data_IF_772969910646
#
_entry.id   IF_772969910646
#
_cell.length_a   1.000
_cell.length_b   1.000
_cell.length_c   1.000
_cell.angle_alpha   90.00
_cell.angle_beta   90.00
_cell.angle_gamma   90.00
#
_symmetry.space_group_name_H-M   'P 1'
#
loop_
_entity.id
_entity.type
_entity.pdbx_description
1 polymer ?
#
# COMPACT_ATOMS: atom_id res chain seq x y z
N UNK A 1 17.87 9.75 1.03
CA UNK A 1 18.04 8.70 -0.47
C UNK A 1 18.35 9.89 -1.81
N UNK A 2 19.08 8.73 -2.03
CA UNK A 2 19.60 9.84 -3.74
C UNK A 2 18.47 9.71 -4.65
N UNK A 3 17.97 10.16 -5.94
CA UNK A 3 17.07 10.36 -6.77
C UNK A 3 16.88 8.92 -7.36
N UNK A 4 18.29 8.12 -7.54
CA UNK A 4 18.64 6.94 -8.35
C UNK A 4 17.74 6.11 -7.40
N UNK A 5 17.77 6.04 -5.95
CA UNK A 5 17.30 5.08 -5.40
C UNK A 5 16.13 4.81 -5.62
N UNK A 6 15.12 6.31 -5.34
CA UNK A 6 14.06 6.72 -5.84
C UNK A 6 13.44 6.01 -7.32
N UNK A 7 13.88 6.31 -8.17
CA UNK A 7 13.84 6.32 -8.90
C UNK A 7 13.83 4.47 -9.30
N UNK A 8 14.96 3.79 -8.96
CA UNK A 8 14.90 2.48 -8.93
C UNK A 8 13.93 1.42 -8.28
N UNK A 9 13.61 2.12 -7.41
CA UNK A 9 12.76 1.49 -6.41
C UNK A 9 11.44 1.26 -7.58
N UNK A 10 10.97 2.88 -7.72
CA UNK A 10 9.56 3.01 -8.69
C UNK A 10 9.79 1.97 -9.72
N UNK A 11 10.99 1.79 -10.49
CA UNK A 11 10.70 0.92 -11.63
C UNK A 11 10.73 -0.13 -11.88
N UNK A 12 11.45 -0.73 -10.43
CA UNK A 12 11.21 -2.57 -10.45
C UNK A 12 9.80 -2.59 -10.15
N UNK A 13 9.22 -1.21 -8.98
CA UNK A 13 7.85 -1.83 -8.56
C UNK A 13 6.15 -1.83 -9.25
N UNK A 14 7.15 -0.62 -10.29
CA UNK A 14 5.99 -0.29 -11.78
C UNK A 14 6.03 -1.18 -12.91
N UNK A 15 7.13 -1.52 -12.74
CA UNK A 15 7.46 -2.26 -14.71
C UNK A 15 7.77 -3.77 -14.74
N UNK A 16 8.11 -4.04 -13.25
CA UNK A 16 8.66 -5.17 -13.26
C UNK A 16 7.27 -6.62 -13.42
N UNK A 17 7.43 -7.27 -14.27
CA UNK A 17 6.48 -8.51 -14.16
C UNK A 17 4.93 -8.16 -14.17
N UNK A 18 4.86 -7.04 -14.67
CA UNK A 18 3.17 -6.58 -15.11
C UNK A 18 2.78 -7.94 -16.40
N UNK A 19 3.49 -8.36 -17.32
CA UNK A 19 3.16 -9.12 -18.66
C UNK A 19 2.84 -10.15 -18.30
N UNK A 20 3.66 -10.81 -16.92
CA UNK A 20 3.35 -12.26 -16.89
C UNK A 20 2.23 -12.51 -15.78
N UNK A 21 2.00 -11.54 -14.95
CA UNK A 21 0.89 -11.87 -14.21
C UNK A 21 -0.87 -10.68 -14.97
N UNK A 22 -0.84 -10.30 -16.04
CA UNK A 22 -1.70 -10.05 -16.66
C UNK A 22 -2.05 -11.06 -17.09
N UNK A 23 -1.53 -12.28 -17.91
CA UNK A 23 -1.52 -13.11 -18.82
C UNK A 23 -1.90 -14.19 -17.48
N UNK A 24 -1.30 -13.93 -16.34
CA UNK A 24 -2.00 -15.32 -15.44
C UNK A 24 -3.28 -14.78 -15.14
N UNK A 25 -3.75 -13.77 -15.04
CA UNK A 25 -5.18 -13.20 -14.40
C UNK A 25 -6.16 -13.67 -16.06
N UNK A 26 -5.70 -13.07 -17.15
CA UNK A 26 -6.35 -13.24 -18.20
C UNK A 26 -6.85 -15.23 -18.02
N UNK A 27 -5.63 -16.23 -17.62
CA UNK A 27 -6.27 -17.12 -17.67
C UNK A 27 -6.85 -17.95 -16.86
N UNK A 28 -7.06 -17.18 -15.55
CA UNK A 28 -7.66 -17.73 -14.67
C UNK A 28 -9.20 -16.69 -14.30
N UNK A 29 -9.35 -16.03 -15.49
CA UNK A 29 -10.47 -15.27 -15.67
C UNK A 29 -10.92 -14.81 -16.76
N UNK A 30 -11.00 -15.15 -17.75
CA UNK A 30 -10.96 -14.75 -19.21
C UNK A 30 -12.38 -13.89 -19.93
N UNK A 31 -13.51 -14.28 -18.36
CA UNK A 31 -14.54 -13.76 -18.68
C UNK A 31 -14.96 -12.13 -18.57
N UNK A 32 -13.68 -12.21 -17.58
CA UNK A 32 -13.37 -10.75 -16.94
C UNK A 32 -12.76 -9.33 -18.45
N UNK A 33 -12.37 -10.48 -19.42
CA UNK A 33 -11.81 -9.73 -20.43
C UNK A 33 -12.45 -9.78 -21.91
N UNK A 34 -13.35 -10.64 -22.07
CA UNK A 34 -14.03 -11.25 -23.16
C UNK A 34 -15.52 -10.53 -23.40
N UNK A 35 -16.22 -9.96 -21.64
CA UNK A 35 -16.94 -8.97 -22.19
C UNK A 35 -18.17 -9.57 -22.74
N UNK A 36 -18.64 -10.94 -22.79
CA UNK A 36 -19.96 -11.53 -22.99
C UNK A 36 -21.10 -10.83 -22.31
N UNK A 37 -21.87 -10.11 -22.86
CA UNK A 37 -22.19 -8.84 -22.27
C UNK A 37 -22.44 -7.93 -21.37
N UNK A 38 -21.30 -7.25 -21.79
CA UNK A 38 -20.57 -5.69 -21.16
C UNK A 38 -20.64 -5.19 -22.03
N UNK A 39 -21.31 -3.54 -21.63
CA UNK A 39 -21.02 -2.62 -22.75
C UNK A 39 -19.72 -2.18 -23.36
N UNK A 40 -18.59 -2.74 -22.45
CA UNK A 40 -16.88 -2.53 -22.41
C UNK A 40 -16.24 -3.41 -23.38
N UNK A 41 -15.77 -2.75 -24.25
CA UNK A 41 -14.70 -3.44 -24.99
C UNK A 41 -13.28 -4.20 -24.24
N UNK A 42 -13.11 -5.13 -25.15
CA UNK A 42 -11.84 -6.26 -24.38
C UNK A 42 -10.75 -5.48 -24.36
N UNK A 43 -10.19 -4.59 -24.88
CA UNK A 43 -9.38 -3.66 -25.11
C UNK A 43 -9.36 -2.82 -24.00
N UNK A 44 -10.50 -2.01 -23.25
CA UNK A 44 -10.48 -0.97 -22.46
C UNK A 44 -10.91 -2.08 -21.12
N UNK A 45 -10.78 -3.20 -20.96
CA UNK A 45 -11.15 -4.19 -19.71
C UNK A 45 -9.39 -4.05 -19.43
N UNK A 46 -8.38 -4.61 -20.69
CA UNK A 46 -7.19 -4.80 -20.29
C UNK A 46 -6.29 -3.51 -20.02
N UNK A 47 -6.84 -3.08 -20.45
CA UNK A 47 -5.95 -1.11 -19.86
C UNK A 47 -6.32 -1.07 -18.73
N UNK A 48 -7.59 -0.96 -18.36
CA UNK A 48 -8.43 -0.78 -16.69
C UNK A 48 -7.62 -1.68 -16.06
N UNK A 49 -7.26 -3.10 -16.48
CA UNK A 49 -6.48 -3.64 -15.51
C UNK A 49 -5.25 -3.33 -15.11
N UNK A 50 -4.45 -3.14 -16.31
CA UNK A 50 -3.26 -2.55 -16.27
C UNK A 50 -3.08 -1.35 -15.09
N UNK A 51 -3.64 -0.45 -15.69
CA UNK A 51 -3.66 0.59 -14.54
C UNK A 51 -4.44 0.59 -13.70
N UNK A 52 -5.25 -0.08 -13.11
CA UNK A 52 -5.29 -0.14 -11.61
C UNK A 52 -4.15 -0.96 -11.30
N UNK A 53 -3.12 -1.70 -11.35
CA UNK A 53 -2.79 -2.99 -11.19
C UNK A 53 -1.43 -1.83 -10.90
N UNK A 54 -0.56 -1.00 -11.63
CA UNK A 54 -0.15 0.09 -11.29
C UNK A 54 -0.49 1.07 -10.38
N UNK A 55 -1.80 1.64 -10.56
CA UNK A 55 -1.90 1.87 -9.17
C UNK A 55 -1.65 1.31 -7.73
N UNK A 56 -2.23 -0.04 -7.49
CA UNK A 56 -1.76 -0.81 -6.30
C UNK A 56 -0.43 -0.85 -6.22
N UNK A 57 0.57 -0.68 -7.14
CA UNK A 57 2.09 -1.23 -6.63
C UNK A 57 2.36 0.18 -6.44
N UNK A 58 1.62 1.49 -7.19
CA UNK A 58 2.68 2.67 -6.59
C UNK A 58 2.22 2.85 -5.19
N UNK A 59 1.55 2.49 -4.49
CA UNK A 59 1.17 2.34 -3.06
C UNK A 59 2.35 1.49 -2.58
N UNK A 60 2.47 -0.01 -2.75
CA UNK A 60 3.63 -0.23 -2.65
C UNK A 60 5.05 0.04 -2.65
N UNK A 61 4.96 0.74 -3.96
CA UNK A 61 6.41 1.47 -4.22
C UNK A 61 6.58 2.22 -2.99
N UNK A 62 5.64 3.20 -2.06
CA UNK A 62 5.45 4.77 -1.58
C UNK A 62 6.26 4.20 -0.38
N UNK A 63 5.42 2.87 -0.02
CA UNK A 63 5.95 2.28 0.94
C UNK A 63 7.35 2.12 1.47
N UNK A 64 7.78 1.10 0.30
CA UNK A 64 9.39 0.95 0.38
C UNK A 64 9.78 2.25 0.35
N UNK A 65 9.61 3.53 -0.76
CA UNK A 65 10.44 4.66 -0.67
C UNK A 65 10.16 4.94 0.60
N UNK A 66 9.56 5.16 1.49
CA UNK A 66 9.31 5.95 2.74
C UNK A 66 10.07 5.26 4.01
N UNK A 67 9.79 3.73 4.06
CA UNK A 67 10.61 2.83 4.70
C UNK A 67 12.44 3.47 4.38
N UNK A 68 12.26 3.03 2.99
CA UNK A 68 14.29 3.40 3.33
C UNK A 68 14.65 4.70 3.38
N UNK A 69 13.66 6.07 3.13
CA UNK A 69 13.95 7.24 3.47
C UNK A 69 13.92 7.58 4.76
N UNK A 70 13.35 6.97 5.83
CA UNK A 70 13.01 7.35 7.08
C UNK A 70 14.42 6.45 7.72
N UNK A 71 14.39 4.99 7.53
CA UNK A 71 15.63 4.27 7.83
C UNK A 71 17.26 5.12 7.84
N UNK A 72 17.25 5.95 6.44
CA UNK A 72 18.56 6.82 6.23
C UNK A 72 18.65 7.74 7.04
N UNK A 73 17.44 8.25 7.79
CA UNK A 73 17.11 9.57 8.13
C UNK A 73 17.65 9.43 9.77
N UNK A 74 17.82 8.51 10.15
CA UNK A 74 18.14 7.43 11.69
C UNK A 74 16.98 6.70 12.73
N UNK A 75 15.69 6.56 11.54
CA UNK A 75 14.58 6.31 12.46
C UNK A 75 14.39 4.70 12.28
N UNK A 76 14.23 4.04 12.98
CA UNK A 76 14.45 2.57 13.66
C UNK A 76 12.86 1.89 12.85
N UNK A 77 12.67 1.34 12.21
CA UNK A 77 11.80 0.30 11.25
C UNK A 77 11.28 -0.73 12.01
N UNK A 78 10.47 -0.90 12.71
CA UNK A 78 9.86 -1.79 13.33
C UNK A 78 9.15 -2.86 12.18
N UNK A 79 8.75 -3.76 12.93
CA UNK A 79 7.95 -5.07 12.10
C UNK A 79 6.71 -4.46 11.92
N UNK A 80 5.81 -4.29 10.52
CA UNK A 80 5.13 -3.90 10.14
C UNK A 80 3.56 -4.93 10.58
N UNK A 81 4.36 -5.81 10.65
CA UNK A 81 2.86 -7.12 11.34
C UNK A 81 2.53 -6.89 12.72
N UNK A 82 1.97 -6.55 13.34
CA UNK A 82 1.15 -6.07 14.03
C UNK A 82 0.62 -7.47 14.72
N UNK A 83 -0.41 -8.19 14.32
CA UNK A 83 -0.67 -9.56 14.52
C UNK A 83 -1.31 -10.27 13.33
N UNK A 84 -1.69 -11.50 13.62
CA UNK A 84 -1.65 -12.36 12.08
C UNK A 84 -2.53 -12.30 11.35
N UNK A 85 -2.93 -10.75 11.54
CA UNK A 85 -4.05 -10.34 10.47
C UNK A 85 -4.05 -9.06 10.30
N UNK A 86 -3.22 -8.21 11.20
CA UNK A 86 -3.01 -6.75 10.82
C UNK A 86 -2.09 -6.40 10.74
N UNK A 87 -1.82 -6.20 9.97
CA UNK A 87 0.09 -5.22 9.20
C UNK A 87 -0.55 -3.54 8.73
N UNK A 88 0.49 -2.79 8.91
CA UNK A 88 0.52 -1.14 9.04
C UNK A 88 1.37 -1.13 7.34
N UNK A 89 1.35 -0.02 6.96
CA UNK A 89 2.05 0.42 5.67
C UNK A 89 3.52 0.80 6.59
N UNK A 90 3.40 1.42 7.43
CA UNK A 90 4.79 1.93 7.79
C UNK A 90 4.75 2.04 9.70
N UNK A 91 5.44 1.41 10.25
CA UNK A 91 6.01 1.06 11.80
C UNK A 91 7.36 1.30 11.58
N UNK A 92 7.42 2.71 12.78
CA UNK A 92 8.73 2.96 13.33
C UNK A 92 9.11 3.37 14.68
N UNK A 93 10.27 3.66 15.31
CA UNK A 93 11.06 4.43 16.44
C UNK A 93 11.55 5.30 16.05
N UNK A 94 11.37 7.09 16.36
CA UNK A 94 11.97 8.37 16.05
C UNK A 94 12.74 8.19 16.92
N UNK A 95 14.23 8.82 17.10
CA UNK A 95 15.35 9.05 17.55
C UNK A 95 15.15 9.44 18.79
N UNK A 96 14.24 10.06 19.08
CA UNK A 96 13.32 10.58 20.64
C UNK A 96 12.51 9.17 21.17
N UNK A 97 12.56 8.36 20.71
CA UNK A 97 11.89 7.09 21.11
C UNK A 97 10.26 7.32 20.88
N UNK A 98 9.61 8.19 20.62
CA UNK A 98 7.92 8.05 20.08
C UNK A 98 8.16 6.98 19.17
N UNK A 99 6.81 6.33 18.80
CA UNK A 99 6.44 5.15 17.89
C UNK A 99 5.56 5.79 17.09
N UNK A 100 5.63 5.27 15.89
CA UNK A 100 4.92 6.12 14.79
C UNK A 100 4.17 4.77 13.70
N UNK A 101 3.01 4.93 13.79
CA UNK A 101 2.23 4.10 12.95
C UNK A 101 1.51 4.92 12.01
N UNK A 102 2.11 4.43 10.23
CA UNK A 102 1.45 5.59 9.44
C UNK A 102 0.49 4.35 8.36
N UNK A 103 -0.47 4.56 8.11
CA UNK A 103 -0.94 3.95 7.09
C UNK A 103 -1.47 5.52 5.73
N UNK A 104 -1.01 4.62 5.10
CA UNK A 104 -0.85 5.73 3.71
C UNK A 104 -2.15 4.92 2.74
N UNK A 105 -2.79 6.29 2.40
CA UNK A 105 -3.91 5.80 1.16
C UNK A 105 -3.46 6.82 0.03
N UNK A 106 -2.53 6.17 -1.09
CA UNK A 106 -1.83 7.04 -2.23
C UNK A 106 -3.00 7.34 -2.91
N UNK A 107 -4.38 6.77 -3.26
CA UNK A 107 -5.59 6.73 -3.99
C UNK A 107 -6.91 7.40 -3.34
N UNK A 108 -7.50 7.92 -3.53
CA UNK A 108 -9.09 8.87 -3.02
C UNK A 108 -9.95 7.97 -3.58
N UNK A 109 -10.41 6.51 -4.45
CA UNK A 109 -11.25 6.58 -5.21
C UNK A 109 -12.78 6.25 -4.27
N UNK A 110 -12.41 5.65 -2.89
CA UNK A 110 -13.80 4.85 -2.48
C UNK A 110 -14.46 5.71 -1.93
N UNK A 111 -15.69 4.30 -1.48
CA UNK A 111 -16.72 4.70 -1.13
C UNK A 111 -17.02 5.48 0.04
N UNK A 112 -17.94 5.89 1.07
CA UNK A 112 -18.56 5.97 2.26
C UNK A 112 -18.41 4.56 3.13
N UNK A 113 -18.48 3.79 2.82
CA UNK A 113 -18.26 2.14 3.23
C UNK A 113 -17.20 1.77 3.28
N UNK A 114 -15.92 1.99 2.32
CA UNK A 114 -14.65 1.54 2.13
C UNK A 114 -14.26 2.17 3.17
N UNK A 115 -14.00 3.31 3.12
CA UNK A 115 -13.55 4.27 4.38
C UNK A 115 -13.77 3.98 5.95
N UNK A 116 -15.00 4.20 6.07
CA UNK A 116 -15.07 3.15 6.81
C UNK A 116 -14.65 2.21 7.63
N UNK A 117 -14.80 1.56 6.53
CA UNK A 117 -13.56 -0.01 7.05
C UNK A 117 -12.15 -0.05 7.21
N UNK A 118 -11.48 1.50 6.44
CA UNK A 118 -10.67 1.40 6.55
C UNK A 118 -10.19 2.27 7.29
N UNK A 119 -11.04 2.95 8.35
CA UNK A 119 -10.91 3.74 9.72
C UNK A 119 -10.93 2.31 10.61
N UNK A 120 -12.17 1.88 10.81
CA UNK A 120 -12.06 0.71 12.18
C UNK A 120 -10.76 -0.21 11.64
N UNK A 121 -10.23 -0.92 11.05
CA UNK A 121 -9.42 -1.29 10.53
C UNK A 121 -8.07 -0.05 11.56
N UNK A 122 -7.66 0.77 11.12
CA UNK A 122 -6.99 1.60 11.48
C UNK A 122 -6.93 1.87 13.30
N UNK A 123 -8.08 2.57 13.44
CA UNK A 123 -8.41 2.57 14.74
C UNK A 123 -8.07 0.76 16.14
N UNK A 124 -8.54 -0.19 15.34
CA UNK A 124 -8.27 -1.65 15.79
C UNK A 124 -6.24 -1.46 16.04
N UNK A 125 -5.91 -1.08 14.84
CA UNK A 125 -4.54 -0.80 14.74
C UNK A 125 -3.59 -0.12 15.89
N UNK A 126 -4.51 0.92 16.16
CA UNK A 126 -3.68 1.77 17.44
C UNK A 126 -4.13 1.32 18.28
N UNK A 127 -4.98 0.59 18.52
CA UNK A 127 -5.66 0.18 20.05
C UNK A 127 -4.61 -0.84 20.39
N UNK A 128 -4.15 -1.81 19.51
CA UNK A 128 -3.38 -2.55 20.07
C UNK A 128 -1.84 -1.91 20.38
N UNK A 129 -1.59 -1.11 19.10
CA UNK A 129 0.01 -0.88 19.81
C UNK A 129 -0.07 0.29 20.75
N UNK A 130 -1.37 0.99 21.38
CA UNK A 130 -1.03 1.71 22.69
C UNK A 130 -1.11 0.76 23.21
N UNK A 131 -1.45 0.04 23.33
CA UNK A 131 -0.67 -1.04 25.18
C UNK A 131 0.30 -1.17 24.71
N UNK A 132 1.25 -1.07 24.32
CA UNK A 132 2.70 -1.68 23.81
C UNK A 132 3.96 0.17 24.21
N UNK A 133 2.95 1.19 23.43
CA UNK A 133 3.80 2.14 23.88
C UNK A 133 3.00 3.42 24.55
N UNK A 134 1.78 2.96 24.97
CA UNK A 134 0.62 4.12 25.86
C UNK A 134 1.18 5.33 25.28
N UNK A 135 1.71 6.65 25.60
CA UNK A 135 1.26 8.16 25.28
C UNK A 135 2.41 8.33 24.27
N UNK A 136 3.38 6.87 23.68
CA UNK A 136 4.49 7.42 23.12
C UNK A 136 4.10 7.46 22.03
N UNK A 137 2.76 6.93 21.55
CA UNK A 137 2.26 6.41 20.16
C UNK A 137 1.80 7.95 19.26
N UNK A 138 2.23 7.99 17.98
CA UNK A 138 2.01 8.64 16.99
C UNK A 138 1.62 8.24 16.20
N UNK A 139 -0.18 7.99 15.59
CA UNK A 139 -0.75 7.58 15.15
C UNK A 139 -1.22 8.40 13.60
N UNK A 140 -0.88 8.56 12.47
CA UNK A 140 -1.12 9.14 11.15
C UNK A 140 -1.66 8.03 10.29
N UNK A 141 -3.21 8.77 9.66
CA UNK A 141 -3.91 8.00 8.83
C UNK A 141 -3.50 9.44 7.44
N UNK A 142 -2.67 9.21 6.56
CA UNK A 142 -2.41 9.79 5.49
C UNK A 142 -3.40 9.86 4.00
N UNK A 143 -4.02 10.01 3.66
CA UNK A 143 -5.11 10.15 2.35
C UNK A 143 -5.05 11.27 1.19
#
# INVERSE_FOLDING_TARGET
MEYSDFRDILNETLLGGERVQLFARMAKNPERFVGLFRPSISRQKLLQNILQNREIRFGDAMERVFDKWLAEYGYEMLDPQITSELRCDLYFLAPDKHAYLVEMKMRNDHDSTKRRGQWDNFELKVKILHREHGSELNAIFYF
#
